data_IF_212106649063
#
_entry.id   IF_212106649063
#
_cell.length_a   1.000
_cell.length_b   1.000
_cell.length_c   1.000
_cell.angle_alpha   90.00
_cell.angle_beta   90.00
_cell.angle_gamma   90.00
#
_symmetry.space_group_name_H-M   'P 1'
#
loop_
_entity.id
_entity.type
_entity.pdbx_description
1 polymer ?
#
# COMPACT_ATOMS: atom_id res chain seq x y z
N UNK A 1 9.08 -9.81 -10.91
CA UNK A 1 8.60 -9.15 -10.13
C UNK A 1 8.54 -8.01 -9.75
N UNK A 2 7.99 -6.94 -9.86
CA UNK A 2 8.52 -5.82 -9.04
C UNK A 2 8.06 -5.79 -7.77
N UNK A 3 8.98 -4.91 -7.07
CA UNK A 3 8.63 -5.38 -5.61
C UNK A 3 8.82 -3.82 -5.21
N UNK A 4 7.51 -3.50 -4.34
CA UNK A 4 6.93 -2.46 -3.76
C UNK A 4 7.33 -1.84 -2.81
N UNK A 5 7.61 -0.76 -2.07
CA UNK A 5 7.47 -0.64 -0.98
C UNK A 5 6.46 0.89 -0.32
N UNK A 6 6.04 0.70 0.56
CA UNK A 6 5.02 2.08 0.67
C UNK A 6 5.22 2.43 1.86
N UNK A 7 5.49 3.88 1.78
CA UNK A 7 5.42 4.57 3.11
C UNK A 7 4.24 6.06 3.16
N UNK A 8 3.59 5.51 4.41
CA UNK A 8 2.28 6.76 4.77
C UNK A 8 2.88 7.47 5.99
N UNK A 9 2.68 8.25 6.23
CA UNK A 9 2.17 9.27 7.47
C UNK A 9 0.94 8.44 7.98
N UNK A 10 0.18 8.16 7.56
CA UNK A 10 -1.49 7.66 7.83
C UNK A 10 -2.28 8.34 8.66
N UNK A 11 -1.97 9.84 7.86
CA UNK A 11 -2.58 11.15 8.62
C UNK A 11 -3.93 11.46 7.78
N UNK A 12 -3.98 10.68 6.20
CA UNK A 12 -5.01 11.57 5.25
C UNK A 12 -5.40 10.04 5.14
N UNK A 13 -6.78 10.11 4.36
CA UNK A 13 -7.52 8.40 4.10
C UNK A 13 -6.88 8.36 3.05
N UNK A 14 -6.89 9.46 2.23
CA UNK A 14 -6.80 8.99 0.55
C UNK A 14 -5.50 8.24 0.77
N UNK A 15 -4.27 8.56 1.52
CA UNK A 15 -3.33 7.59 1.68
C UNK A 15 -3.39 6.19 1.69
N UNK A 16 -4.55 5.92 2.72
CA UNK A 16 -4.91 4.52 3.35
C UNK A 16 -5.68 3.58 2.46
N UNK A 17 -7.02 4.49 1.51
CA UNK A 17 -7.53 4.10 0.37
C UNK A 17 -7.09 3.71 -0.77
N UNK A 18 -5.47 4.57 -1.00
CA UNK A 18 -4.85 4.47 -2.20
C UNK A 18 -3.77 3.02 -2.18
N UNK A 19 -3.25 3.02 -1.06
CA UNK A 19 -3.25 1.80 -0.34
C UNK A 19 -3.85 0.08 -0.73
N UNK A 20 -5.05 0.55 -0.56
CA UNK A 20 -6.39 -0.64 -0.38
C UNK A 20 -6.35 -1.16 -2.03
N UNK A 21 -6.17 0.29 -2.73
CA UNK A 21 -6.69 -0.01 -4.42
C UNK A 21 -5.12 -0.77 -4.43
N UNK A 22 -4.07 -0.11 -4.85
CA UNK A 22 -3.17 -0.78 -5.00
C UNK A 22 -2.98 -2.50 -5.10
N UNK A 23 -3.18 -2.25 -3.72
CA UNK A 23 -3.33 -3.96 -3.06
C UNK A 23 -4.70 -4.97 -3.88
N UNK A 24 -5.43 -4.00 -3.96
CA UNK A 24 -6.59 -4.84 -4.62
C UNK A 24 -5.99 -5.09 -6.18
N UNK A 25 -5.86 -3.92 -7.11
CA UNK A 25 -5.19 -4.51 -7.86
C UNK A 25 -3.71 -5.59 -8.48
N UNK A 26 -2.85 -5.33 -7.50
CA UNK A 26 -1.80 -6.60 -7.21
C UNK A 26 -2.65 -8.12 -7.12
N UNK A 27 -3.71 -8.16 -6.05
CA UNK A 27 -4.11 -9.24 -6.07
C UNK A 27 -4.95 -9.85 -6.97
N UNK A 28 -5.54 -9.12 -7.95
CA UNK A 28 -6.62 -9.45 -9.30
C UNK A 28 -5.27 -9.65 -10.30
N UNK A 29 -4.00 -9.33 -10.35
CA UNK A 29 -3.25 -9.46 -11.15
C UNK A 29 -2.84 -8.48 -12.15
N UNK A 30 -4.05 -7.22 -11.86
CA UNK A 30 -3.83 -6.07 -13.16
C UNK A 30 -2.47 -5.49 -12.76
N UNK A 31 -2.04 -5.23 -11.60
CA UNK A 31 -0.83 -4.93 -10.91
C UNK A 31 0.44 -5.97 -11.30
N UNK A 32 1.28 -6.48 -12.05
CA UNK A 32 2.41 -7.22 -11.98
C UNK A 32 3.39 -6.98 -10.82
N UNK A 33 3.12 -6.66 -9.57
CA UNK A 33 3.89 -6.37 -9.02
C UNK A 33 3.64 -7.06 -7.36
N UNK A 34 4.32 -6.88 -5.65
CA UNK A 34 3.84 -7.01 -4.71
C UNK A 34 4.56 -6.06 -4.32
N UNK A 35 3.47 -5.74 -2.63
CA UNK A 35 3.58 -4.88 -2.01
C UNK A 35 4.51 -5.47 -0.67
N UNK A 36 6.39 -5.24 -0.99
CA UNK A 36 6.93 -6.51 -0.02
C UNK A 36 6.87 -5.42 1.56
N UNK A 37 6.76 -4.58 1.51
CA UNK A 37 6.91 -3.69 3.13
C UNK A 37 5.77 -2.61 2.60
N UNK A 38 5.39 -2.21 4.25
CA UNK A 38 4.66 -0.90 4.65
C UNK A 38 5.39 -0.45 5.52
N UNK A 39 5.70 0.81 5.82
CA UNK A 39 5.93 1.66 6.90
C UNK A 39 5.01 2.94 7.05
N UNK A 40 4.44 2.86 8.43
CA UNK A 40 3.51 3.58 8.72
C UNK A 40 3.64 4.21 9.42
N UNK A 41 3.59 6.26 9.94
CA UNK A 41 4.24 6.62 11.02
C UNK A 41 3.04 7.11 12.06
N UNK A 42 1.85 6.59 11.33
CA UNK A 42 0.75 6.24 12.70
C UNK A 42 1.19 5.40 13.72
N UNK A 43 0.89 5.38 14.97
CA UNK A 43 0.97 4.55 15.93
C UNK A 43 -0.16 3.69 15.51
N UNK A 44 -0.73 2.36 16.16
CA UNK A 44 -1.98 1.79 15.88
C UNK A 44 -2.97 2.32 16.77
N UNK A 45 -3.91 2.51 16.19
CA UNK A 45 -4.78 3.37 16.90
C UNK A 45 -5.24 2.10 17.85
#
# INVERSE_FOLDING_TARGET
MYQLGWFSTGRDKAAGDLLQVVNSGIKQGEIKAEIAFVFSNREPG
#
